data_IF_116244953830
#
_entry.id   IF_116244953830
#
_cell.length_a   1.000
_cell.length_b   1.000
_cell.length_c   1.000
_cell.angle_alpha   90.00
_cell.angle_beta   90.00
_cell.angle_gamma   90.00
#
_symmetry.space_group_name_H-M   'P 1'
#
loop_
_entity.id
_entity.type
_entity.pdbx_description
1 polymer ?
#
# COMPACT_ATOMS: atom_id res chain seq x y z
N UNK A 1 -3.40 -1.01 -2.52
CA UNK A 1 -2.70 -1.00 -1.40
C UNK A 1 -3.00 -1.54 -0.38
N UNK A 2 -2.68 -2.70 -0.24
CA UNK A 2 -2.76 -3.27 1.43
C UNK A 2 -1.67 -3.60 2.18
N UNK A 3 -1.67 -3.14 3.54
CA UNK A 3 -0.55 -2.78 4.34
C UNK A 3 -0.74 -4.49 4.90
N UNK A 4 0.42 -5.15 5.06
CA UNK A 4 0.15 -6.86 6.14
C UNK A 4 0.54 -6.74 7.17
N UNK A 5 0.09 -7.10 7.51
CA UNK A 5 0.19 -7.78 8.98
C UNK A 5 -0.31 -6.47 10.28
N UNK A 6 -1.05 -5.84 9.72
CA UNK A 6 -1.50 -4.76 10.60
C UNK A 6 -2.32 -5.47 12.00
N UNK A 7 -3.55 -6.60 11.61
CA UNK A 7 -3.79 -7.27 12.77
C UNK A 7 -2.96 -7.60 13.63
N UNK A 8 -1.76 -8.29 13.50
CA UNK A 8 -0.53 -8.47 13.68
C UNK A 8 0.18 -7.59 14.99
N UNK A 9 0.95 -6.48 14.16
CA UNK A 9 0.64 -5.28 14.58
C UNK A 9 0.04 -4.69 15.88
N UNK A 10 -1.41 -4.63 15.53
CA UNK A 10 -2.21 -4.51 17.03
C UNK A 10 -2.40 -5.39 18.15
N UNK A 11 -2.52 -5.97 17.66
CA UNK A 11 -2.63 -7.33 18.79
C UNK A 11 -1.46 -7.70 19.80
N UNK A 12 -0.34 -7.97 19.09
CA UNK A 12 0.83 -8.13 19.35
C UNK A 12 1.69 -6.74 20.34
N UNK A 13 1.88 -5.26 19.55
CA UNK A 13 2.34 -4.37 19.84
C UNK A 13 1.18 -3.00 20.63
N UNK A 14 0.05 -3.89 20.40
CA UNK A 14 -1.18 -2.56 20.26
C UNK A 14 -1.31 -1.65 19.58
N UNK A 15 -2.65 -1.18 19.25
CA UNK A 15 -2.87 -0.21 18.39
C UNK A 15 -2.28 0.98 18.61
N UNK A 16 -1.43 1.79 19.42
CA UNK A 16 -0.72 2.73 18.89
C UNK A 16 0.20 2.62 17.49
N UNK A 17 0.75 1.21 18.25
CA UNK A 17 2.10 0.82 16.47
C UNK A 17 1.26 0.21 15.75
N UNK A 18 0.05 0.17 15.56
CA UNK A 18 -0.91 -0.12 14.33
C UNK A 18 -1.16 1.17 13.89
N UNK A 19 -1.75 2.54 14.44
CA UNK A 19 -1.65 3.81 13.78
C UNK A 19 -0.30 4.41 13.25
N UNK A 20 0.39 4.30 13.95
CA UNK A 20 1.68 4.54 13.54
C UNK A 20 2.02 3.73 12.56
N UNK A 21 2.05 2.75 12.28
CA UNK A 21 2.38 2.14 10.68
C UNK A 21 0.87 2.42 9.78
N UNK A 22 0.08 2.63 9.84
CA UNK A 22 -0.99 3.39 9.05
C UNK A 22 -0.69 4.65 8.53
N UNK A 23 -0.11 5.59 9.55
CA UNK A 23 0.02 7.12 9.33
C UNK A 23 2.12 7.14 8.61
N UNK A 24 2.67 6.17 9.18
CA UNK A 24 3.77 6.09 8.23
C UNK A 24 3.30 5.69 6.84
N UNK A 25 2.50 4.85 6.43
CA UNK A 25 2.43 4.37 5.15
C UNK A 25 1.79 5.39 3.95
N UNK A 26 0.38 6.12 4.58
CA UNK A 26 0.13 7.25 4.58
C UNK A 26 1.02 8.10 3.75
N UNK A 27 2.11 8.59 4.70
CA UNK A 27 3.09 9.63 4.54
C UNK A 27 3.49 9.21 3.52
N UNK A 28 4.39 8.32 3.46
CA UNK A 28 5.08 7.90 2.42
C UNK A 28 4.40 8.03 0.94
N UNK A 29 3.54 7.67 0.73
CA UNK A 29 2.78 7.34 -0.70
C UNK A 29 2.21 8.80 -0.63
N UNK A 30 1.99 9.37 0.71
CA UNK A 30 1.33 11.15 -0.54
C UNK A 30 2.48 11.59 -1.09
N UNK A 31 3.90 11.52 0.04
CA UNK A 31 5.37 12.38 -0.22
C UNK A 31 6.14 11.47 -1.63
N UNK A 32 5.07 10.69 -2.08
CA UNK A 32 5.88 10.06 -3.59
C UNK A 32 4.48 10.44 -4.73
N UNK A 33 3.37 11.35 -4.61
CA UNK A 33 2.62 11.02 -5.93
C UNK A 33 2.62 13.01 -5.60
N UNK A 34 1.42 12.87 -6.60
CA UNK A 34 1.76 14.84 -7.17
C UNK A 34 0.39 15.46 -6.62
N UNK A 35 0.02 16.63 -6.84
CA UNK A 35 -0.87 17.26 -5.83
C UNK A 35 -2.30 16.98 -6.78
N UNK A 36 -2.21 16.62 -8.11
CA UNK A 36 -3.23 16.50 -8.95
C UNK A 36 -3.58 14.83 -8.32
N UNK A 37 -3.29 13.87 -7.64
CA UNK A 37 -3.32 12.52 -7.37
C UNK A 37 -3.78 12.54 -5.93
N UNK A 38 -4.65 11.85 -5.08
CA UNK A 38 -5.28 11.67 -4.15
C UNK A 38 -5.17 10.08 -3.91
N UNK A 39 -5.22 10.05 -2.48
CA UNK A 39 -5.33 9.03 -1.76
C UNK A 39 -6.79 8.64 -0.69
N UNK A 40 -7.24 7.38 -1.18
CA UNK A 40 -8.11 7.09 0.25
C UNK A 40 -8.00 5.95 0.52
N UNK A 41 -8.43 6.12 2.18
CA UNK A 41 -8.23 4.60 3.03
C UNK A 41 -9.84 4.25 2.82
N UNK A 42 -9.72 3.11 2.41
CA UNK A 42 -11.33 2.61 1.98
C UNK A 42 -11.57 1.27 3.09
N UNK A 43 -9.95 1.04 3.60
CA UNK A 43 -10.82 0.15 4.71
C UNK A 43 -9.65 0.29 5.79
N UNK A 44 -9.37 -0.87 7.10
CA UNK A 44 -8.86 -0.92 8.24
C UNK A 44 -7.34 -0.57 7.77
N UNK A 45 -6.81 -1.31 7.05
CA UNK A 45 -5.68 -1.51 6.21
C UNK A 45 -5.29 -1.64 4.61
N UNK A 46 -6.48 -1.09 3.80
CA UNK A 46 -6.72 -0.62 2.50
C UNK A 46 -6.45 0.57 1.78
N UNK A 47 -6.29 1.22 0.91
CA UNK A 47 -5.66 2.59 0.55
C UNK A 47 -5.89 2.05 -1.25
N UNK A 48 -6.59 3.31 -1.76
CA UNK A 48 -6.68 3.46 -3.07
C UNK A 48 -5.93 4.74 -3.60
N UNK A 49 -5.12 4.55 -4.10
CA UNK A 49 -4.01 5.84 -4.64
C UNK A 49 -4.56 5.71 -6.43
N UNK A 50 -5.09 7.31 -6.81
CA UNK A 50 -5.32 7.85 -7.84
C UNK A 50 -4.29 8.31 -8.39
N UNK A 51 -4.11 7.83 -9.65
CA UNK A 51 -2.55 8.96 -10.37
C UNK A 51 -3.30 9.30 -11.49
N UNK A 52 -3.24 10.65 -11.52
CA UNK A 52 -4.08 11.07 -12.90
C UNK A 52 -2.80 11.26 -14.37
N UNK A 53 -3.73 11.04 -15.47
CA UNK A 53 -3.29 11.17 -16.50
C UNK A 53 -1.39 10.56 -16.66
N UNK A 54 -1.44 9.02 -16.15
CA UNK A 54 -0.43 8.00 -15.77
C UNK A 54 -0.18 6.89 -16.62
N UNK A 55 0.55 6.80 -17.38
CA UNK A 55 0.55 5.16 -17.76
C UNK A 55 0.96 4.29 -16.86
N UNK A 56 0.49 2.80 -17.11
CA UNK A 56 0.95 2.02 -15.67
C UNK A 56 2.21 1.77 -15.92
N UNK A 57 2.85 1.64 -16.68
CA UNK A 57 4.78 1.86 -16.24
C UNK A 57 4.91 3.13 -15.23
N UNK A 58 4.71 3.98 -15.65
CA UNK A 58 4.72 4.85 -14.54
C UNK A 58 4.60 4.73 -13.67
N UNK A 59 2.86 4.74 -13.20
CA UNK A 59 2.50 4.25 -12.17
C UNK A 59 3.17 3.15 -11.35
N UNK A 60 4.32 1.98 -11.85
CA UNK A 60 4.83 1.27 -11.40
C UNK A 60 6.31 2.03 -11.11
N UNK A 61 6.44 2.79 -11.41
CA UNK A 61 8.13 3.33 -11.20
C UNK A 61 7.69 4.29 -10.09
N UNK A 62 6.18 4.84 -9.52
CA UNK A 62 5.69 5.41 -8.39
C UNK A 62 6.15 4.09 -7.58
N UNK A 63 5.48 3.52 -7.56
CA UNK A 63 5.33 2.10 -6.84
C UNK A 63 6.60 1.82 -6.12
N UNK A 64 8.09 1.55 -7.16
CA UNK A 64 9.55 1.59 -6.89
C UNK A 64 9.49 2.06 -5.46
N UNK A 65 8.82 3.34 -6.12
CA UNK A 65 9.84 4.78 -5.08
C UNK A 65 9.29 4.56 -3.47
N UNK A 66 8.31 3.59 -3.45
CA UNK A 66 6.98 3.67 -2.54
C UNK A 66 7.80 3.07 -1.89
N UNK A 67 8.34 1.65 -2.42
CA UNK A 67 8.61 0.67 -1.82
C UNK A 67 10.18 0.78 -1.38
N UNK A 68 10.90 1.55 -2.04
CA UNK A 68 12.35 2.23 -1.66
C UNK A 68 12.31 2.83 -0.08
N UNK A 69 11.12 3.95 -0.42
CA UNK A 69 10.99 4.59 1.09
C UNK A 69 10.59 3.58 2.07
N UNK A 70 10.13 2.44 2.42
CA UNK A 70 10.10 1.59 3.03
C UNK A 70 10.98 1.00 3.52
N UNK A 71 11.43 0.52 2.32
CA UNK A 71 12.65 -0.65 2.99
C UNK A 71 13.79 0.41 3.26
N UNK A 72 13.84 1.59 3.29
CA UNK A 72 14.73 2.46 3.97
C UNK A 72 14.46 3.26 5.02
N UNK A 73 13.26 2.94 5.57
CA UNK A 73 12.09 3.20 7.29
C UNK A 73 12.77 1.86 7.37
N UNK A 74 12.95 0.63 7.26
CA UNK A 74 13.07 -0.90 7.74
C UNK A 74 14.38 -0.78 8.00
N UNK A 75 15.39 -0.33 7.53
CA UNK A 75 16.57 -0.38 7.88
C UNK A 75 17.48 0.74 8.42
N UNK A 76 16.61 2.45 8.71
CA UNK A 76 16.98 2.95 8.81
C UNK A 76 16.77 3.28 10.78
N UNK A 77 15.23 2.93 11.11
CA UNK A 77 14.45 3.29 11.92
C UNK A 77 13.95 2.26 12.87
N UNK A 78 15.01 2.00 13.50
CA UNK A 78 14.34 0.17 14.91
C UNK A 78 13.22 0.31 15.31
N UNK A 79 12.12 0.38 14.09
CA UNK A 79 10.66 -0.33 14.95
C UNK A 79 10.61 -1.70 14.82
N UNK A 80 9.69 -2.43 15.68
CA UNK A 80 9.33 -3.34 16.21
C UNK A 80 8.45 -4.23 15.22
N UNK A 81 8.35 -3.62 14.18
CA UNK A 81 7.51 -3.94 13.27
C UNK A 81 8.27 -3.86 11.94
N UNK A 82 8.05 -4.70 10.65
CA UNK A 82 8.63 -4.29 9.07
C UNK A 82 7.73 -3.74 8.73
N UNK A 83 7.41 -2.33 7.39
CA UNK A 83 6.57 -2.18 6.64
C UNK A 83 6.80 -3.10 5.46
N UNK A 84 5.40 -3.51 5.46
CA UNK A 84 5.58 -4.07 3.83
C UNK A 84 3.87 -4.11 3.75
N UNK A 85 3.62 -3.91 2.25
CA UNK A 85 2.34 -3.22 1.86
C UNK A 85 2.35 -3.94 0.47
N UNK A 86 0.66 -4.85 -0.12
CA UNK A 86 1.13 -4.98 -1.07
C UNK A 86 0.20 -4.39 -2.31
N UNK A 87 0.15 -4.41 -3.32
CA UNK A 87 -0.35 -3.49 -4.24
C UNK A 87 -0.95 -4.26 -5.75
N UNK A 88 -2.06 -3.77 -6.56
CA UNK A 88 -2.44 -3.89 -7.25
C UNK A 88 -2.75 -2.52 -8.18
N UNK A 89 -2.25 -2.47 -9.64
CA UNK A 89 -2.76 -1.72 -10.68
C UNK A 89 -3.25 -1.59 -11.48
N UNK A 90 -4.41 -0.72 -11.87
CA UNK A 90 -5.19 -0.75 -13.06
C UNK A 90 -5.47 0.83 -13.45
N UNK A 91 -5.47 0.46 -15.03
CA UNK A 91 -5.64 1.28 -15.79
C UNK A 91 -6.82 1.59 -16.17
N UNK A 92 -8.01 3.08 -15.74
CA UNK A 92 -9.29 3.47 -16.42
C UNK A 92 -8.92 4.05 -17.41
N UNK A 93 -9.55 3.83 -18.65
CA UNK A 93 -9.91 4.64 -19.68
C UNK A 93 -11.35 5.19 -20.06
N UNK A 94 -11.51 6.34 -20.07
CA UNK A 94 -12.59 7.03 -20.26
C UNK A 94 -14.27 6.91 -20.14
N UNK A 95 -14.71 5.71 -19.86
CA UNK A 95 -15.86 5.97 -19.09
C UNK A 95 -16.35 5.27 -17.72
N UNK A 96 -16.41 6.59 -16.75
CA UNK A 96 -16.36 6.05 -15.47
C UNK A 96 -17.03 5.10 -14.72
N UNK A 97 -18.13 5.65 -14.45
CA UNK A 97 -18.92 5.32 -13.56
C UNK A 97 -18.99 3.65 -13.69
N UNK A 98 -19.64 2.79 -14.80
CA UNK A 98 -18.92 1.32 -15.08
C UNK A 98 -17.96 0.74 -14.80
N UNK A 99 -17.27 1.74 -15.14
CA UNK A 99 -15.93 0.53 -14.98
C UNK A 99 -15.03 0.62 -13.46
N UNK A 100 -15.56 1.28 -12.62
CA UNK A 100 -14.89 1.77 -11.53
C UNK A 100 -15.06 0.90 -9.90
N UNK A 101 -16.28 -0.37 -10.43
CA UNK A 101 -15.85 -1.33 -9.48
C UNK A 101 -15.31 -2.49 -9.72
N UNK A 102 -15.61 -2.33 -11.46
CA UNK A 102 -14.80 -3.69 -12.16
C UNK A 102 -13.30 -3.59 -11.80
N UNK A 103 -12.77 -2.58 -11.87
CA UNK A 103 -11.00 -1.95 -11.93
C UNK A 103 -10.67 -2.24 -10.30
N UNK A 104 -11.58 -1.65 -9.49
CA UNK A 104 -11.11 -1.57 -8.14
C UNK A 104 -11.50 -3.13 -7.63
N UNK A 105 -12.05 -4.07 -8.43
CA UNK A 105 -12.34 -5.55 -8.15
C UNK A 105 -10.79 -6.21 -8.80
N UNK A 106 -10.75 -6.00 -10.17
CA UNK A 106 -9.09 -6.44 -10.75
C UNK A 106 -8.18 -6.00 -9.87
N UNK A 107 -7.60 -4.64 -9.48
CA UNK A 107 -6.78 -4.53 -8.68
C UNK A 107 -6.34 -4.78 -7.47
N UNK A 108 -7.74 -5.29 -6.59
CA UNK A 108 -7.51 -6.33 -5.45
C UNK A 108 -7.72 -7.34 -5.71
N UNK A 109 -7.68 -8.23 -7.03
CA UNK A 109 -7.35 -9.27 -6.87
C UNK A 109 -5.63 -9.95 -7.30
N UNK A 110 -5.21 -8.55 -7.74
CA UNK A 110 -3.79 -8.38 -8.02
C UNK A 110 -3.23 -8.45 -6.96
N UNK A 111 -3.67 -7.38 -6.44
CA UNK A 111 -2.80 -7.41 -4.80
C UNK A 111 -2.70 -9.00 -4.09
N UNK A 112 -4.52 -8.77 -4.12
CA UNK A 112 -4.37 -10.17 -2.99
C UNK A 112 -3.15 -11.61 -3.80
N UNK A 113 -3.02 -11.69 -4.83
CA UNK A 113 -1.60 -12.45 -5.16
C UNK A 113 -0.38 -12.19 -4.62
N UNK A 114 -0.17 -10.94 -4.90
CA UNK A 114 0.97 -10.25 -4.49
C UNK A 114 1.35 -10.85 -2.80
N UNK A 115 0.18 -10.25 -2.24
CA UNK A 115 0.03 -10.77 -0.21
C UNK A 115 0.27 -12.00 -0.53
N UNK A 116 -0.46 -13.08 -0.77
CA UNK A 116 -0.04 -14.22 -0.89
C UNK A 116 1.56 -14.74 -0.87
N UNK A 117 2.07 -14.04 -2.08
CA UNK A 117 3.44 -14.16 -2.54
C UNK A 117 4.12 -14.10 -1.07
N UNK A 118 3.93 -12.65 -0.61
CA UNK A 118 4.77 -12.10 0.26
C UNK A 118 4.49 -12.81 1.92
N UNK A 119 3.44 -13.28 2.24
CA UNK A 119 3.03 -13.59 3.11
C UNK A 119 4.09 -15.38 3.69
N UNK A 120 3.96 -16.06 2.23
CA UNK A 120 4.97 -17.31 2.17
C UNK A 120 6.16 -16.98 3.15
N UNK A 121 6.76 -15.93 2.75
CA UNK A 121 8.02 -15.48 3.46
C UNK A 121 8.54 -13.99 4.64
N UNK A 122 7.09 -13.61 4.98
CA UNK A 122 6.83 -12.30 5.41
C UNK A 122 6.80 -12.23 6.92
N UNK A 123 7.76 -12.20 7.66
CA UNK A 123 7.93 -12.15 9.10
C UNK A 123 7.67 -10.16 9.89
N UNK A 124 6.33 -10.04 9.87
CA UNK A 124 5.94 -8.79 10.30
C UNK A 124 6.40 -8.06 11.83
N UNK A 125 6.49 -9.19 12.75
CA UNK A 125 7.00 -8.55 13.92
C UNK A 125 8.59 -9.07 13.86
N UNK A 126 9.41 -8.47 14.73
CA UNK A 126 10.43 -8.28 14.57
C UNK A 126 10.90 -9.28 16.18
N UNK A 127 11.48 -10.02 15.96
CA UNK A 127 12.14 -10.49 17.38
C UNK A 127 13.51 -10.39 18.09
#
# INVERSE_FOLDING_TARGET
LDVNGLKEVNDVLGHEAGDELLITVADVVRSNIRADDFMIRFGGDEFVVVLSGVAPERAEQVWERIVESFERINQTENRKYVISVSHGIEEISCSIDRMLDSVLHQADEKMYEEKRRIKSNLQVIRK
#
